data_IF_002699162452
#
_entry.id   IF_002699162452
#
_cell.length_a   1.000
_cell.length_b   1.000
_cell.length_c   1.000
_cell.angle_alpha   90.00
_cell.angle_beta   90.00
_cell.angle_gamma   90.00
#
_symmetry.space_group_name_H-M   'P 1'
#
loop_
_entity.id
_entity.type
_entity.pdbx_description
1 polymer ?
#
# COMPACT_ATOMS: atom_id res chain seq x y z
N UNK A 1 6.71 0.91 3.27
CA UNK A 1 6.42 0.22 4.95
C UNK A 1 6.26 1.65 5.55
N UNK A 2 7.56 2.31 5.61
CA UNK A 2 7.88 3.76 5.86
C UNK A 2 6.60 4.52 6.69
N UNK A 3 5.91 4.86 5.67
CA UNK A 3 4.91 5.19 6.03
C UNK A 3 3.42 4.79 6.93
N UNK A 4 3.83 3.53 7.76
CA UNK A 4 2.63 3.50 8.77
C UNK A 4 4.07 3.68 9.97
N UNK A 5 3.25 4.65 10.85
CA UNK A 5 3.52 5.29 11.92
C UNK A 5 2.51 4.77 13.32
N UNK A 6 2.85 3.62 13.79
CA UNK A 6 1.96 2.86 15.15
C UNK A 6 2.35 3.55 16.42
N UNK A 7 3.63 4.40 16.29
CA UNK A 7 3.85 4.65 17.74
C UNK A 7 3.11 6.43 17.58
N UNK A 8 2.93 7.02 16.95
CA UNK A 8 1.93 8.02 16.41
C UNK A 8 0.60 7.87 16.09
N UNK A 9 0.17 6.30 16.05
CA UNK A 9 -1.09 5.95 15.23
C UNK A 9 -1.49 6.63 13.99
N UNK A 10 -0.36 7.06 13.36
CA UNK A 10 -0.79 7.56 11.68
C UNK A 10 -0.19 7.17 11.07
N UNK A 11 -0.95 6.99 9.73
CA UNK A 11 -0.66 6.77 8.07
C UNK A 11 0.38 8.05 7.45
N UNK A 12 0.99 8.02 6.94
CA UNK A 12 1.50 8.89 6.07
C UNK A 12 1.19 8.97 4.29
N UNK A 13 0.13 9.59 4.09
CA UNK A 13 -0.32 10.03 2.57
C UNK A 13 0.48 10.39 1.36
N UNK A 14 1.71 9.68 0.78
CA UNK A 14 2.86 10.99 0.30
C UNK A 14 2.25 11.41 -1.25
N UNK A 15 2.36 12.54 -1.81
CA UNK A 15 1.71 12.78 -2.59
C UNK A 15 0.55 12.66 -3.23
N UNK A 16 -0.24 12.67 -2.22
CA UNK A 16 -1.91 12.35 -2.57
C UNK A 16 -2.63 14.19 -3.16
N UNK A 17 -3.79 13.94 -3.48
CA UNK A 17 -4.36 15.10 -4.76
C UNK A 17 -3.97 16.50 -4.54
N UNK A 18 -3.33 16.86 -5.77
CA UNK A 18 -2.58 17.77 -5.50
C UNK A 18 -1.20 18.39 -5.02
N UNK A 19 -0.17 17.33 -4.88
CA UNK A 19 0.90 16.94 -4.72
C UNK A 19 1.25 17.04 -3.30
N UNK A 20 0.16 17.22 -2.38
CA UNK A 20 0.69 17.50 -0.97
C UNK A 20 0.55 16.06 -0.24
N UNK A 21 1.58 15.81 1.01
CA UNK A 21 1.41 15.38 1.83
C UNK A 21 0.14 15.47 2.64
N UNK A 22 -0.13 14.38 3.05
CA UNK A 22 -1.35 13.80 4.44
C UNK A 22 -0.75 13.52 5.37
N UNK A 23 -1.19 13.42 6.79
CA UNK A 23 -1.54 12.42 7.84
C UNK A 23 -3.06 11.84 8.04
N UNK A 24 -3.27 10.97 8.67
CA UNK A 24 -4.28 10.41 8.99
C UNK A 24 -3.86 9.51 9.67
N UNK A 25 -5.47 9.47 10.23
CA UNK A 25 -5.18 8.91 11.28
C UNK A 25 -5.17 6.72 11.52
N UNK A 26 -4.82 6.26 11.92
CA UNK A 26 -4.40 4.59 12.36
C UNK A 26 -5.14 4.29 13.26
N UNK A 27 -6.03 3.85 13.45
CA UNK A 27 -6.99 3.13 14.37
C UNK A 27 -5.59 1.94 14.90
N UNK A 28 -5.73 2.35 16.47
CA UNK A 28 -4.57 1.39 17.38
C UNK A 28 -5.11 -0.14 17.21
N UNK A 29 -6.73 -0.52 17.02
CA UNK A 29 -7.02 -1.45 16.58
C UNK A 29 -6.23 -2.35 15.77
N UNK A 30 -5.89 -1.60 14.46
CA UNK A 30 -5.15 -2.21 13.31
C UNK A 30 -3.54 -2.34 13.22
N UNK A 31 -2.85 -2.26 14.87
CA UNK A 31 -1.56 -2.14 15.26
C UNK A 31 -1.05 -3.61 14.55
N UNK A 32 -1.68 -4.79 15.98
CA UNK A 32 -1.49 -5.92 15.45
C UNK A 32 -1.39 -6.56 14.55
N UNK A 33 -2.97 -6.39 13.38
CA UNK A 33 -2.76 -7.34 12.46
C UNK A 33 -1.87 -6.80 11.33
N UNK A 34 -1.49 -5.79 11.70
CA UNK A 34 -0.59 -5.31 10.27
C UNK A 34 0.98 -4.76 10.97
N UNK A 35 1.31 -5.55 12.04
CA UNK A 35 2.30 -5.60 12.31
C UNK A 35 2.39 -7.26 11.76
N UNK A 36 1.37 -8.31 12.01
CA UNK A 36 1.47 -9.92 11.70
C UNK A 36 1.81 -9.48 9.81
N UNK A 37 0.94 -8.78 9.74
CA UNK A 37 1.08 -8.78 7.70
C UNK A 37 2.17 -8.26 7.47
N UNK A 38 2.51 -7.01 8.14
CA UNK A 38 4.38 -6.79 7.61
C UNK A 38 5.26 -7.80 7.65
N UNK A 39 5.32 -8.49 9.21
CA UNK A 39 6.28 -9.95 9.39
C UNK A 39 6.15 -10.70 8.22
N UNK A 40 5.08 -11.62 7.78
CA UNK A 40 4.83 -11.96 6.46
C UNK A 40 5.76 -11.20 5.44
N UNK A 41 5.23 -10.13 5.55
CA UNK A 41 5.54 -8.91 3.63
C UNK A 41 7.03 -9.27 4.23
N UNK A 42 7.86 -9.37 4.94
CA UNK A 42 8.85 -8.99 5.58
C UNK A 42 10.19 -10.42 4.68
N UNK A 43 9.10 -11.57 5.24
CA UNK A 43 9.94 -12.47 4.77
C UNK A 43 9.76 -12.90 3.34
N UNK A 44 8.61 -12.44 2.68
CA UNK A 44 8.43 -12.18 1.20
C UNK A 44 9.51 -11.05 0.37
N UNK A 45 10.23 -10.08 1.31
CA UNK A 45 10.89 -9.52 0.68
C UNK A 45 12.14 -10.21 0.77
N UNK A 46 12.72 -10.49 2.02
CA UNK A 46 13.79 -11.69 1.99
C UNK A 46 13.90 -12.42 0.63
N UNK A 47 13.24 -13.24 0.37
CA UNK A 47 13.44 -14.16 -0.64
C UNK A 47 13.28 -12.92 -2.36
N UNK A 48 12.53 -11.85 -2.17
CA UNK A 48 12.47 -11.03 -3.79
C UNK A 48 14.03 -10.82 -3.62
N UNK A 49 14.82 -10.47 -2.90
CA UNK A 49 16.08 -9.71 -2.13
C UNK A 49 16.71 -11.15 -2.49
N UNK A 50 17.00 -12.09 -2.12
CA UNK A 50 18.06 -13.12 -2.61
C UNK A 50 17.61 -13.48 -4.13
N UNK A 51 16.36 -12.80 -4.66
CA UNK A 51 15.78 -13.73 -6.08
C UNK A 51 16.33 -12.23 -6.97
N UNK A 52 17.08 -11.46 -6.43
CA UNK A 52 17.46 -9.99 -7.08
C UNK A 52 16.31 -9.19 -7.68
N UNK A 53 15.20 -9.10 -6.92
CA UNK A 53 13.97 -8.64 -7.53
C UNK A 53 13.34 -7.96 -6.88
N UNK A 54 13.88 -7.79 -5.47
CA UNK A 54 13.11 -6.40 -4.13
C UNK A 54 13.24 -5.38 -4.50
N UNK A 55 13.24 -4.87 -6.00
CA UNK A 55 13.00 -3.77 -5.94
C UNK A 55 12.18 -2.81 -6.61
N UNK A 56 11.41 -1.98 -6.38
CA UNK A 56 10.58 -1.25 -6.31
C UNK A 56 10.37 0.45 -6.54
N UNK A 57 9.43 0.85 -7.77
CA UNK A 57 9.35 2.32 -7.86
C UNK A 57 9.83 3.22 -7.03
N UNK A 58 10.66 4.09 -7.47
CA UNK A 58 10.27 5.30 -6.26
C UNK A 58 10.17 6.99 -6.80
N UNK A 59 9.87 7.39 -6.26
CA UNK A 59 9.42 9.07 -7.43
C UNK A 59 10.77 9.64 -7.89
N UNK A 60 10.84 10.26 -8.62
CA UNK A 60 11.56 10.82 -9.52
C UNK A 60 12.76 10.38 -8.99
N UNK A 61 13.63 11.65 -8.72
CA UNK A 61 15.39 11.43 -8.50
C UNK A 61 15.56 11.18 -7.57
N UNK A 62 15.12 10.16 -6.51
CA UNK A 62 15.65 9.79 -5.39
C UNK A 62 16.16 8.93 -5.71
N UNK A 63 16.21 7.95 -6.55
CA UNK A 63 16.89 6.61 -7.61
C UNK A 63 18.13 7.14 -7.74
N UNK A 64 18.33 8.29 -8.70
CA UNK A 64 19.45 9.54 -8.72
C UNK A 64 20.24 9.48 -7.25
N UNK A 65 19.79 10.07 -6.38
CA UNK A 65 20.28 10.86 -5.35
C UNK A 65 20.54 9.61 -4.41
N UNK A 66 20.09 8.51 -4.39
CA UNK A 66 20.15 7.12 -3.20
C UNK A 66 20.21 6.11 -3.91
N UNK A 67 20.86 5.59 -4.72
CA UNK A 67 20.73 4.30 -5.47
C UNK A 67 20.60 3.05 -4.54
N UNK A 68 19.74 2.30 -5.06
CA UNK A 68 19.40 1.47 -4.17
C UNK A 68 18.46 1.61 -3.53
N UNK A 69 17.89 2.89 -3.27
CA UNK A 69 16.57 2.96 -2.25
C UNK A 69 15.67 2.31 -2.41
N UNK A 70 15.27 1.82 -3.86
CA UNK A 70 13.99 1.02 -3.89
C UNK A 70 14.35 -0.32 -3.48
N UNK A 71 15.28 -1.08 -2.47
CA UNK A 71 15.57 -2.09 -2.34
C UNK A 71 15.29 -2.15 -0.71
N UNK A 72 15.28 -0.96 -0.19
CA UNK A 72 15.12 -1.12 1.42
C UNK A 72 13.91 -1.40 1.66
N UNK A 73 13.80 -1.86 2.82
CA UNK A 73 12.53 -2.38 3.89
C UNK A 73 11.36 -1.33 3.35
N UNK A 74 12.11 -0.31 3.97
CA UNK A 74 10.96 0.93 4.53
C UNK A 74 10.58 1.65 3.05
N UNK A 75 10.73 1.27 1.93
CA UNK A 75 10.34 1.75 0.50
C UNK A 75 9.53 0.77 0.09
N UNK A 76 9.40 -0.16 0.43
CA UNK A 76 8.58 -1.47 0.05
C UNK A 76 7.24 -1.34 0.29
N UNK A 77 6.35 -1.61 -0.65
CA UNK A 77 4.63 -1.77 -0.20
C UNK A 77 4.28 -2.64 0.63
N UNK A 78 3.12 -1.98 1.59
CA UNK A 78 2.56 -2.65 2.14
C UNK A 78 1.69 -3.81 1.67
N UNK A 79 0.98 -3.97 0.89
CA UNK A 79 0.06 -4.48 0.22
C UNK A 79 0.91 -5.00 -1.45
N UNK A 80 2.22 -5.63 -1.61
CA UNK A 80 2.55 -5.58 -2.61
C UNK A 80 1.55 -6.76 -3.85
N UNK A 81 1.45 -6.96 -5.28
CA UNK A 81 0.83 -7.54 -5.97
C UNK A 81 1.89 -9.51 -5.23
N UNK A 82 0.94 -10.23 -5.86
CA UNK A 82 0.97 -11.23 -5.86
C UNK A 82 2.08 -12.09 -6.44
N UNK A 83 2.12 -11.49 -7.70
CA UNK A 83 2.99 -11.83 -8.95
C UNK A 83 3.97 -10.63 -9.07
N UNK A 84 5.34 -11.04 -9.31
CA UNK A 84 6.31 -9.95 -10.39
C UNK A 84 5.53 -9.65 -11.26
N UNK A 85 5.79 -8.47 -11.77
CA UNK A 85 5.99 -8.24 -13.13
C UNK A 85 7.13 -7.00 -13.69
N UNK A 86 7.54 -7.58 -15.34
CA UNK A 86 8.47 -6.35 -15.83
C UNK A 86 7.39 -5.06 -16.22
N UNK A 87 8.57 -3.96 -16.23
CA UNK A 87 7.54 -3.00 -16.50
C UNK A 87 7.81 -2.76 -17.78
N UNK A 88 7.29 -2.59 -18.63
CA UNK A 88 7.07 -2.25 -20.53
C UNK A 88 8.21 -1.27 -20.78
N UNK A 89 8.38 -0.16 -20.03
CA UNK A 89 9.19 1.23 -20.36
C UNK A 89 10.54 1.14 -19.87
N UNK A 90 10.83 0.43 -18.34
CA UNK A 90 12.11 0.26 -18.15
C UNK A 90 13.00 -1.41 -18.02
N UNK A 91 12.06 -2.22 -18.68
CA UNK A 91 12.17 -3.37 -18.75
C UNK A 91 12.71 -4.00 -17.29
N UNK A 92 12.93 -3.62 -16.12
CA UNK A 92 12.87 -4.06 -14.74
C UNK A 92 11.39 -4.51 -14.42
N UNK A 93 12.21 -5.87 -13.59
CA UNK A 93 11.44 -6.65 -13.24
C UNK A 93 11.12 -6.31 -11.77
N UNK A 94 9.77 -6.06 -11.51
CA UNK A 94 9.85 -5.60 -9.75
C UNK A 94 8.51 -6.10 -9.28
N UNK A 95 8.33 -6.12 -8.46
CA UNK A 95 6.95 -6.57 -7.30
C UNK A 95 6.44 -5.16 -7.14
N UNK A 96 5.15 -4.38 -8.13
CA UNK A 96 4.19 -4.08 -8.03
C UNK A 96 3.58 -3.77 -6.52
N UNK A 97 2.62 -2.80 -6.49
CA UNK A 97 1.46 -2.80 -5.08
C UNK A 97 0.56 -4.01 -6.29
N UNK A 98 -0.68 -4.46 -5.08
CA UNK A 98 -1.99 -4.96 -5.53
C UNK A 98 -2.73 -4.10 -6.29
N UNK A 99 -2.80 -4.19 -7.52
CA UNK A 99 -3.83 -3.67 -8.46
C UNK A 99 -4.91 -2.99 -7.83
N UNK A 100 -5.62 -1.87 -7.70
CA UNK A 100 -6.94 -1.57 -7.42
C UNK A 100 -7.74 -1.79 -7.61
N UNK A 101 -8.34 -2.35 -8.60
CA UNK A 101 -9.21 -3.25 -9.25
C UNK A 101 -9.56 -4.84 -8.52
N UNK A 102 -8.58 -5.06 -7.99
CA UNK A 102 -8.69 -6.42 -6.89
C UNK A 102 -9.24 -5.92 -5.77
N UNK A 103 -9.41 -4.68 -5.20
CA UNK A 103 -9.91 -3.77 -3.81
C UNK A 103 -11.04 -3.84 -4.20
N UNK A 104 -11.38 -2.86 -5.02
CA UNK A 104 -12.69 -2.40 -5.93
C UNK A 104 -13.79 -3.51 -6.22
N UNK A 105 -12.99 -4.67 -6.33
CA UNK A 105 -13.75 -6.14 -7.01
C UNK A 105 -14.30 -7.02 -5.45
N UNK A 106 -13.28 -6.90 -4.70
CA UNK A 106 -13.50 -7.27 -3.28
C UNK A 106 -14.63 -6.25 -1.87
N UNK A 107 -14.16 -5.20 -2.29
CA UNK A 107 -15.25 -4.07 -1.54
C UNK A 107 -17.22 -4.44 -2.24
N UNK A 108 -17.15 -4.92 -3.56
CA UNK A 108 -18.25 -4.99 -4.22
C UNK A 108 -18.31 -6.42 -3.88
N UNK A 109 -17.99 -7.21 -3.82
CA UNK A 109 -18.11 -8.32 -3.11
C UNK A 109 -19.14 -8.68 -1.46
N UNK A 110 -17.70 -7.73 -1.35
CA UNK A 110 -18.53 -7.65 0.56
C UNK A 110 -19.87 -7.17 1.25
N UNK A 111 -19.78 -6.11 -0.20
CA UNK A 111 -21.74 -5.22 -0.25
C UNK A 111 -22.18 -6.13 -0.27
N UNK A 112 -22.36 -6.97 -1.78
CA UNK A 112 -23.25 -7.92 -1.87
C UNK A 112 -23.48 -8.76 -0.92
N UNK A 113 -22.57 -9.66 -0.33
CA UNK A 113 -22.85 -10.60 0.22
C UNK A 113 -23.38 -10.21 1.81
N UNK A 114 -22.99 -9.08 2.15
CA UNK A 114 -23.22 -8.36 3.46
C UNK A 114 -25.27 -8.10 2.95
N UNK A 115 -25.25 -8.09 2.15
CA UNK A 115 -27.01 -8.01 2.08
C UNK A 115 -27.09 -6.15 1.79
N UNK A 116 -26.17 -5.43 1.09
CA UNK A 116 -26.48 -4.27 1.26
C UNK A 116 -27.22 -3.79 -0.04
N UNK A 117 -28.44 -3.40 0.03
CA UNK A 117 -29.00 -2.75 -1.27
C UNK A 117 -28.97 -1.54 -1.81
N UNK A 118 -27.62 -0.60 -1.38
CA UNK A 118 -27.88 0.71 -1.97
C UNK A 118 -26.02 0.74 -2.29
N UNK A 119 -25.82 1.23 -3.39
CA UNK A 119 -24.87 1.58 -4.13
C UNK A 119 -23.34 1.74 -2.94
N UNK A 120 -22.07 0.98 -2.90
CA UNK A 120 -21.28 1.35 -1.73
C UNK A 120 -19.94 0.92 -2.54
N UNK A 121 -19.16 1.53 -2.47
CA UNK A 121 -17.39 1.62 -2.71
C UNK A 121 -16.20 1.87 -1.91
N UNK A 122 -14.98 1.59 -2.78
CA UNK A 122 -14.24 2.39 -1.83
C UNK A 122 -14.23 3.78 -1.45
N UNK A 123 -14.85 4.70 -2.53
CA UNK A 123 -15.46 6.57 -2.58
C UNK A 123 -16.72 6.17 -1.41
N UNK A 124 -17.29 5.68 -1.65
CA UNK A 124 -18.17 5.78 -0.22
C UNK A 124 -17.80 5.09 1.25
N UNK A 125 -16.87 4.29 1.44
CA UNK A 125 -15.98 3.78 2.44
C UNK A 125 -15.11 5.53 3.14
N UNK A 126 -15.02 5.82 2.10
CA UNK A 126 -14.42 7.64 2.10
C UNK A 126 -15.10 8.46 2.96
N UNK A 127 -16.30 8.53 2.04
CA UNK A 127 -17.28 9.47 2.35
C UNK A 127 -17.66 9.24 3.60
N UNK A 128 -17.99 8.24 4.52
CA UNK A 128 -18.55 7.69 5.48
C UNK A 128 -17.58 8.15 6.44
N UNK A 129 -16.27 7.73 6.33
CA UNK A 129 -15.21 8.12 7.38
C UNK A 129 -15.26 9.72 7.78
N UNK A 130 -15.42 10.63 6.85
CA UNK A 130 -15.40 11.69 6.51
C UNK A 130 -16.88 12.12 7.48
N UNK A 131 -18.07 11.62 6.91
CA UNK A 131 -19.28 12.54 7.67
C UNK A 131 -18.99 11.43 9.25
N UNK A 132 -18.22 10.45 9.69
CA UNK A 132 -18.70 9.96 11.15
C UNK A 132 -17.64 11.06 11.86
N UNK A 133 -16.37 11.61 11.05
CA UNK A 133 -15.76 12.47 12.31
C UNK A 133 -16.08 14.09 12.53
N UNK A 134 -17.29 14.52 12.15
CA UNK A 134 -18.00 15.79 11.66
C UNK A 134 -19.21 15.76 13.31
#
# INVERSE_FOLDING_TARGET
>A
VKDLDFGHAALFVRNAKGGKDRIVTLPGELNVPLERHLAGRHTMFERDQSDGVATVSVPFALERKYPGVGMMWGWQYVYPAASISRDPRSESVRRHHTHESAVQRAIRNAVRDAGIGRPASCHTLRHSFATHLL
#
